data_IF_826921195458
#
_entry.id   IF_826921195458
#
_cell.length_a   1.000
_cell.length_b   1.000
_cell.length_c   1.000
_cell.angle_alpha   90.00
_cell.angle_beta   90.00
_cell.angle_gamma   90.00
#
_symmetry.space_group_name_H-M   'P 1'
#
loop_
_entity.id
_entity.type
_entity.pdbx_description
1 polymer ?
#
# COMPACT_ATOMS: atom_id res chain seq x y z
N UNK A 1 -20.18 38.17 -19.37
CA UNK A 1 -19.77 37.11 -18.07
C UNK A 1 -19.82 36.06 -17.87
N UNK A 2 -20.93 35.37 -18.23
CA UNK A 2 -21.16 33.82 -18.53
C UNK A 2 -20.24 32.90 -19.65
N UNK A 3 -19.52 33.20 -20.47
CA UNK A 3 -18.53 32.85 -21.49
C UNK A 3 -17.11 33.00 -20.82
N UNK A 4 -17.01 34.29 -20.11
CA UNK A 4 -15.81 34.10 -19.14
C UNK A 4 -15.73 32.98 -17.96
N UNK A 5 -16.49 32.91 -17.36
CA UNK A 5 -16.86 31.69 -16.48
C UNK A 5 -16.68 30.68 -16.71
N UNK A 6 -16.91 30.07 -17.80
CA UNK A 6 -17.20 28.77 -18.36
C UNK A 6 -15.68 28.68 -19.45
N UNK A 7 -15.14 29.81 -19.75
CA UNK A 7 -13.86 29.22 -19.64
C UNK A 7 -12.92 29.40 -18.64
N UNK A 8 -12.65 29.97 -17.84
CA UNK A 8 -11.98 29.49 -16.55
C UNK A 8 -12.77 28.29 -15.87
N UNK A 9 -13.54 27.69 -16.15
CA UNK A 9 -13.93 26.06 -15.30
C UNK A 9 -13.13 25.35 -16.18
N UNK A 10 -13.31 25.52 -17.38
CA UNK A 10 -12.49 24.66 -18.79
C UNK A 10 -11.15 24.81 -18.41
N UNK A 11 -10.60 25.65 -18.30
CA UNK A 11 -8.72 26.12 -18.14
C UNK A 11 -8.42 25.55 -16.64
N UNK A 12 -9.09 25.31 -15.82
CA UNK A 12 -8.93 24.94 -14.56
C UNK A 12 -8.80 22.94 -14.30
N UNK A 13 -10.04 23.05 -14.99
CA UNK A 13 -10.50 21.48 -15.43
C UNK A 13 -9.31 20.99 -15.88
N UNK A 14 -9.10 21.61 -16.88
CA UNK A 14 -7.76 21.16 -17.73
C UNK A 14 -6.20 21.23 -17.01
N UNK A 15 -6.28 22.31 -16.49
CA UNK A 15 -5.34 22.04 -15.38
C UNK A 15 -5.29 21.26 -14.44
N UNK A 16 -6.10 20.65 -13.67
CA UNK A 16 -6.68 19.73 -12.94
C UNK A 16 -6.31 18.56 -13.50
N UNK A 17 -6.86 17.98 -14.79
CA UNK A 17 -6.62 16.80 -15.14
C UNK A 17 -5.02 17.16 -15.45
N UNK A 18 -4.65 17.93 -16.01
CA UNK A 18 -3.11 17.33 -16.20
C UNK A 18 -1.91 17.13 -14.98
N UNK A 19 -2.10 17.50 -13.80
CA UNK A 19 -1.66 17.49 -12.24
C UNK A 19 -2.14 15.75 -12.29
N UNK A 20 -3.19 15.50 -12.19
CA UNK A 20 -3.40 13.83 -12.21
C UNK A 20 -2.71 13.68 -13.02
N UNK A 21 -2.97 13.34 -14.50
CA UNK A 21 -1.75 12.55 -15.47
C UNK A 21 0.01 12.23 -14.72
N UNK A 22 0.28 13.63 -14.28
CA UNK A 22 1.61 13.59 -13.80
C UNK A 22 1.52 12.81 -12.59
N UNK A 23 1.03 13.13 -11.77
CA UNK A 23 0.89 12.41 -9.96
C UNK A 23 0.65 11.21 -10.72
N UNK A 24 0.09 10.21 -11.32
CA UNK A 24 -0.34 9.26 -12.41
C UNK A 24 0.99 8.48 -12.61
N UNK A 25 1.40 9.27 -13.74
CA UNK A 25 3.07 9.20 -14.48
C UNK A 25 3.95 9.01 -14.02
N UNK A 26 4.11 9.66 -12.45
CA UNK A 26 5.13 9.68 -11.55
C UNK A 26 4.85 8.25 -10.72
N UNK A 27 4.03 8.34 -10.17
CA UNK A 27 3.29 6.77 -9.87
C UNK A 27 3.59 5.68 -10.19
N UNK A 28 3.31 5.35 -11.44
CA UNK A 28 3.97 4.30 -12.26
C UNK A 28 5.05 4.47 -12.45
N UNK A 29 5.95 5.35 -12.38
CA UNK A 29 7.89 5.15 -12.67
C UNK A 29 7.94 4.78 -11.50
N UNK A 30 7.29 5.31 -10.29
CA UNK A 30 8.06 4.90 -9.13
C UNK A 30 8.35 2.97 -8.91
N UNK A 31 6.68 2.83 -8.90
CA UNK A 31 6.15 1.22 -9.42
C UNK A 31 7.39 0.52 -9.96
N UNK A 32 7.66 0.90 -11.54
CA UNK A 32 8.22 0.17 -11.96
C UNK A 32 10.03 0.03 -11.33
N UNK A 33 10.16 1.34 -10.98
CA UNK A 33 12.00 1.02 -10.32
C UNK A 33 11.55 0.30 -8.93
N UNK A 34 10.70 -0.03 -8.64
CA UNK A 34 10.67 -0.66 -7.44
C UNK A 34 10.66 -2.34 -7.67
N UNK A 35 9.81 -2.70 -8.92
CA UNK A 35 9.88 -3.73 -9.60
C UNK A 35 11.16 -4.17 -9.72
N UNK A 36 11.74 -3.06 -11.15
CA UNK A 36 13.03 -3.30 -11.56
C UNK A 36 14.40 -3.63 -10.09
N UNK A 37 13.96 -2.81 -9.59
CA UNK A 37 14.97 -3.15 -7.66
C UNK A 37 15.26 -4.99 -7.32
N UNK A 38 13.50 -4.97 -6.98
CA UNK A 38 13.28 -6.16 -6.55
C UNK A 38 13.83 -7.16 -7.51
N UNK A 39 13.35 -6.79 -8.27
CA UNK A 39 14.25 -8.23 -9.86
C UNK A 39 15.66 -8.20 -9.68
N UNK A 40 16.26 -6.80 -10.09
CA UNK A 40 17.88 -7.13 -9.47
C UNK A 40 18.60 -7.75 -8.18
N UNK A 41 17.48 -7.81 -6.94
CA UNK A 41 18.03 -8.21 -5.99
C UNK A 41 18.16 -9.65 -6.09
N UNK A 42 16.86 -10.20 -6.55
CA UNK A 42 16.77 -11.11 -6.84
C UNK A 42 17.82 -11.94 -7.46
N UNK A 43 18.24 -11.43 -8.26
CA UNK A 43 19.03 -11.93 -9.52
C UNK A 43 20.64 -11.52 -8.78
N UNK A 44 21.01 -10.84 -8.14
CA UNK A 44 22.03 -11.14 -7.02
C UNK A 44 21.97 -11.99 -6.13
N UNK A 45 20.22 -12.80 -5.31
CA UNK A 45 20.49 -13.64 -4.78
C UNK A 45 20.93 -15.14 -5.30
N UNK A 46 20.64 -15.12 -6.44
CA UNK A 46 20.30 -16.56 -7.08
C UNK A 46 21.82 -16.56 -7.88
N UNK A 47 22.20 -15.32 -7.62
CA UNK A 47 23.99 -15.44 -8.34
C UNK A 47 24.94 -15.49 -7.53
N UNK A 48 24.76 -15.85 -5.64
CA UNK A 48 25.99 -15.22 -4.97
C UNK A 48 26.31 -17.06 -4.64
N UNK A 49 27.48 -17.70 -5.00
CA UNK A 49 28.08 -18.81 -4.42
C UNK A 49 27.44 -19.04 -2.99
N UNK A 50 26.96 -20.49 -2.75
CA UNK A 50 26.40 -21.03 -1.66
C UNK A 50 28.16 -21.65 -0.95
N UNK A 51 28.51 -21.01 -0.40
CA UNK A 51 29.35 -21.32 0.49
C UNK A 51 28.98 -20.97 2.10
N UNK A 52 28.29 -21.53 3.09
CA UNK A 52 28.42 -21.65 4.47
C UNK A 52 27.37 -23.28 4.87
N UNK A 53 27.87 -24.40 5.80
CA UNK A 53 27.39 -25.53 5.80
C UNK A 53 26.15 -25.39 6.14
N UNK A 54 25.35 -26.84 6.12
CA UNK A 54 24.30 -27.13 6.09
C UNK A 54 23.33 -27.13 7.47
N UNK A 55 24.46 -27.36 8.72
CA UNK A 55 23.55 -27.66 10.07
C UNK A 55 23.39 -26.25 10.25
N UNK A 56 24.42 -25.08 10.15
CA UNK A 56 23.77 -24.06 11.08
C UNK A 56 22.62 -23.17 9.93
N UNK A 57 22.16 -23.55 8.47
CA UNK A 57 21.62 -22.94 7.77
C UNK A 57 20.12 -23.34 8.49
N UNK A 58 19.33 -24.64 9.01
CA UNK A 58 18.15 -24.99 9.48
C UNK A 58 17.78 -24.47 10.94
N UNK A 59 18.89 -23.91 11.58
CA UNK A 59 18.41 -23.37 12.98
C UNK A 59 18.26 -22.25 12.98
N UNK A 60 19.43 -21.09 12.07
CA UNK A 60 19.08 -19.88 11.84
C UNK A 60 17.60 -19.61 10.77
N UNK A 61 17.35 -20.76 9.85
CA UNK A 61 16.31 -20.20 9.62
C UNK A 61 14.96 -20.14 9.69
N UNK A 62 14.95 -21.49 10.78
CA UNK A 62 13.51 -21.48 11.79
C UNK A 62 13.58 -20.07 12.65
N UNK A 63 14.19 -19.95 13.31
CA UNK A 63 14.64 -18.61 14.07
C UNK A 63 14.44 -17.19 13.41
N UNK A 64 14.75 -17.17 11.88
CA UNK A 64 14.17 -16.28 11.47
C UNK A 64 13.11 -16.21 10.96
N UNK A 65 11.99 -17.37 10.13
CA UNK A 65 10.87 -17.74 10.37
C UNK A 65 9.84 -17.26 11.45
N UNK A 66 10.23 -17.65 12.27
CA UNK A 66 9.48 -17.85 13.36
C UNK A 66 9.49 -16.13 13.71
N UNK A 67 10.41 -15.15 14.12
CA UNK A 67 10.66 -13.32 13.89
C UNK A 67 10.07 -13.31 13.08
N UNK A 68 10.21 -13.60 11.53
CA UNK A 68 9.11 -13.23 10.92
C UNK A 68 7.61 -13.22 10.70
N UNK A 69 7.19 -14.20 11.14
CA UNK A 69 6.06 -14.45 11.67
C UNK A 69 5.26 -13.58 12.61
N UNK A 70 6.26 -13.55 13.85
CA UNK A 70 5.78 -12.63 14.97
C UNK A 70 5.62 -11.26 14.53
N UNK A 71 6.59 -10.47 14.21
CA UNK A 71 6.60 -9.57 13.37
C UNK A 71 5.29 -8.88 12.45
N UNK A 72 4.88 -10.14 11.37
CA UNK A 72 4.01 -10.14 10.68
C UNK A 72 2.27 -10.29 11.48
N UNK A 73 2.16 -10.95 12.59
CA UNK A 73 1.30 -10.85 13.55
C UNK A 73 1.45 -9.69 13.86
N UNK A 74 2.39 -9.06 14.74
CA UNK A 74 2.51 -7.44 15.46
C UNK A 74 1.86 -6.60 14.10
N UNK A 75 2.73 -6.73 13.20
CA UNK A 75 1.78 -5.77 11.87
C UNK A 75 0.09 -5.66 11.67
N UNK A 76 -0.76 -7.12 11.65
CA UNK A 76 -1.79 -7.44 11.77
C UNK A 76 -2.54 -6.26 12.65
N UNK A 77 -2.21 -7.09 13.95
CA UNK A 77 -2.94 -6.65 14.96
C UNK A 77 -2.67 -5.01 14.62
N UNK A 78 -1.52 -4.53 14.53
CA UNK A 78 -1.79 -2.58 14.62
C UNK A 78 -2.80 -2.10 13.75
N UNK A 79 -2.65 -3.26 12.08
CA UNK A 79 -3.41 -2.41 11.24
C UNK A 79 -5.06 -2.71 11.85
N UNK A 80 -5.66 -3.57 12.37
CA UNK A 80 -6.65 -3.94 12.66
C UNK A 80 -7.05 -3.19 13.84
N UNK A 81 -6.60 -3.42 14.77
CA UNK A 81 -6.72 -2.57 15.99
C UNK A 81 -6.57 -0.97 16.23
N UNK A 82 -5.50 -0.65 15.82
CA UNK A 82 -4.67 0.95 15.92
C UNK A 82 -5.25 1.67 14.10
N UNK A 83 -5.83 0.69 13.38
CA UNK A 83 -5.81 1.19 12.32
C UNK A 83 -5.25 2.21 11.23
N UNK A 84 -3.74 2.02 11.63
CA UNK A 84 -3.26 3.33 11.13
C UNK A 84 -3.34 3.17 9.87
N UNK A 85 -3.70 2.17 8.87
CA UNK A 85 -4.30 2.49 7.30
C UNK A 85 -4.93 3.47 7.14
N UNK A 86 -5.82 4.33 8.40
CA UNK A 86 -6.31 5.48 7.65
C UNK A 86 -5.22 6.54 7.48
N UNK A 87 -4.22 6.49 8.17
CA UNK A 87 -3.72 7.62 7.74
C UNK A 87 -2.86 8.00 6.43
N UNK A 88 -3.33 8.76 5.55
CA UNK A 88 -3.17 8.88 4.61
C UNK A 88 -1.61 9.38 4.04
N UNK A 89 -1.22 9.99 5.02
CA UNK A 89 0.66 9.94 4.83
C UNK A 89 1.49 8.41 5.49
N UNK A 90 0.56 7.63 5.33
CA UNK A 90 1.50 5.69 5.76
C UNK A 90 2.57 5.87 5.16
N UNK A 91 3.35 5.46 5.13
CA UNK A 91 4.53 4.97 4.68
C UNK A 91 5.46 3.38 4.91
N UNK A 92 6.22 3.07 4.34
CA UNK A 92 6.75 1.89 4.38
C UNK A 92 7.85 1.89 5.86
N UNK A 93 8.51 3.66 5.77
CA UNK A 93 9.80 3.92 6.77
C UNK A 93 9.08 4.10 8.14
N UNK A 94 7.68 4.83 7.98
CA UNK A 94 6.93 4.58 9.16
C UNK A 94 6.58 3.47 9.91
N UNK A 95 5.96 2.34 9.05
CA UNK A 95 5.68 1.47 9.54
C UNK A 95 6.56 0.25 10.46
N UNK A 96 7.80 0.22 9.27
CA UNK A 96 8.99 0.09 9.70
C UNK A 96 9.60 0.18 11.38
N UNK A 97 9.89 1.91 11.37
CA UNK A 97 9.92 2.77 12.69
C UNK A 97 8.91 2.10 13.50
N UNK A 98 7.66 2.06 13.69
CA UNK A 98 6.46 1.28 14.60
C UNK A 98 7.12 -0.18 14.78
N UNK A 99 7.63 -0.98 13.98
CA UNK A 99 7.75 -2.53 14.09
C UNK A 99 9.42 -2.34 14.66
N UNK A 100 10.20 -1.81 14.83
CA UNK A 100 11.27 -1.63 15.24
C UNK A 100 12.27 -2.50 13.89
N UNK A 101 12.24 -1.94 12.93
CA UNK A 101 12.46 -2.95 11.36
C UNK A 101 12.92 -2.07 10.70
N UNK A 102 13.32 -2.53 9.70
CA UNK A 102 13.74 -1.66 8.21
C UNK A 102 12.89 -1.59 7.07
N UNK A 103 12.87 -0.97 6.15
CA UNK A 103 11.64 -1.07 5.36
C UNK A 103 11.86 -1.94 4.41
N UNK A 104 12.83 -2.49 4.14
CA UNK A 104 13.53 -4.10 3.04
C UNK A 104 12.82 -5.06 3.49
N UNK A 105 12.94 -5.67 5.21
CA UNK A 105 12.78 -6.69 5.88
C UNK A 105 11.16 -6.33 6.01
N UNK A 106 10.71 -5.35 6.42
CA UNK A 106 9.08 -5.13 5.46
C UNK A 106 8.77 -5.50 4.65
N UNK A 107 8.87 -5.00 3.45
CA UNK A 107 8.36 -5.46 2.44
C UNK A 107 8.59 -6.68 1.96
N UNK A 108 10.00 -7.35 2.39
CA UNK A 108 9.83 -8.72 2.20
C UNK A 108 8.96 -9.56 2.75
N UNK A 109 8.75 -9.31 4.76
CA UNK A 109 7.65 -10.10 5.16
C UNK A 109 6.14 -9.75 4.90
N UNK A 110 6.09 -8.99 4.31
CA UNK A 110 4.59 -8.20 3.63
C UNK A 110 4.22 -9.14 2.83
N UNK A 111 5.33 -9.11 1.58
CA UNK A 111 5.17 -10.41 0.25
C UNK A 111 5.12 -11.54 0.78
N UNK A 112 6.18 -12.17 1.40
CA UNK A 112 6.13 -13.45 1.95
C UNK A 112 5.11 -14.27 2.30
N UNK A 113 4.56 -12.98 3.40
CA UNK A 113 3.21 -13.70 4.21
C UNK A 113 1.47 -13.40 3.45
N UNK A 114 2.02 -12.03 2.68
CA UNK A 114 0.34 -12.16 2.13
C UNK A 114 0.39 -11.75 0.52
N UNK A 115 1.51 -12.05 -0.31
CA UNK A 115 1.38 -12.07 -1.90
C UNK A 115 1.25 -10.31 -2.02
N UNK A 116 1.15 -9.81 -1.25
CA UNK A 116 1.17 -8.55 -1.65
C UNK A 116 1.96 -6.96 -1.42
N UNK A 117 2.01 -6.14 -2.35
CA UNK A 117 3.12 -5.35 -1.44
C UNK A 117 3.03 -4.28 -0.84
N UNK A 118 3.36 -3.46 -0.07
CA UNK A 118 3.12 -2.78 1.02
C UNK A 118 1.17 -1.77 1.02
N UNK A 119 1.69 -1.09 -0.61
CA UNK A 119 0.24 -0.42 -1.10
C UNK A 119 -0.79 -1.03 -0.93
N UNK A 120 -0.92 -2.26 -1.74
CA UNK A 120 -2.35 -2.84 -1.62
C UNK A 120 -2.06 -3.71 -0.27
N UNK A 121 -1.76 -3.68 0.32
CA UNK A 121 -1.39 -4.44 1.71
C UNK A 121 -2.58 -3.56 2.69
N UNK A 122 -2.02 -2.61 2.78
CA UNK A 122 -2.65 -1.26 3.36
C UNK A 122 -3.77 -0.99 2.66
N UNK A 123 -3.73 -0.70 0.96
CA UNK A 123 -4.98 -0.46 0.83
C UNK A 123 -6.20 -1.74 1.09
N UNK A 124 -5.81 -3.06 1.39
CA UNK A 124 -6.45 -4.25 1.56
C UNK A 124 -7.50 -3.73 2.86
N UNK A 125 -6.86 -3.51 3.71
CA UNK A 125 -7.69 -2.98 5.18
C UNK A 125 -8.65 -1.63 4.86
N UNK A 126 -8.12 -0.80 3.81
CA UNK A 126 -9.16 0.44 3.73
C UNK A 126 -10.34 0.04 2.97
N UNK A 127 -10.11 -1.11 2.33
CA UNK A 127 -11.44 -1.46 0.92
C UNK A 127 -12.15 -2.16 2.22
N UNK A 128 -11.72 -3.45 3.33
CA UNK A 128 -12.15 -4.27 3.83
C UNK A 128 -13.19 -3.36 4.66
N UNK A 129 -12.77 -2.61 5.28
CA UNK A 129 -13.33 -1.51 6.32
C UNK A 129 -14.36 -0.64 5.37
N UNK A 130 -14.05 0.13 4.41
CA UNK A 130 -15.33 0.49 3.55
C UNK A 130 -16.25 -0.25 3.33
N UNK A 131 -16.19 -1.81 2.59
CA UNK A 131 -16.98 -2.24 2.12
C UNK A 131 -18.57 -2.95 3.76
N UNK A 132 -17.12 -2.86 5.12
CA UNK A 132 -18.42 -2.62 6.18
C UNK A 132 -19.22 -1.38 6.08
N UNK A 133 -18.10 -0.61 6.25
CA UNK A 133 -18.79 1.37 6.60
C UNK A 133 -20.57 1.12 5.44
N UNK A 134 -19.95 0.77 4.09
CA UNK A 134 -21.20 0.72 3.45
C UNK A 134 -22.14 -0.32 3.31
N UNK A 135 -21.90 -1.08 3.87
CA UNK A 135 -23.01 -2.54 4.02
C UNK A 135 -23.80 -2.04 5.15
N UNK A 136 -23.42 -1.31 6.27
CA UNK A 136 -24.41 -0.64 7.03
C UNK A 136 -25.46 0.05 6.70
N UNK A 137 -26.64 -0.97 6.98
CA UNK A 137 -27.65 0.41 5.99
C UNK A 137 -28.34 1.77 7.17
N UNK A 138 -27.30 2.01 8.00
CA UNK A 138 -27.22 3.33 8.94
C UNK A 138 -26.81 4.42 8.57
N UNK A 139 -25.93 3.65 7.70
CA UNK A 139 -25.03 4.66 7.34
C UNK A 139 -24.88 5.27 6.12
N UNK A 140 -25.50 6.65 6.44
CA UNK A 140 -25.63 8.00 5.40
C UNK A 140 -23.89 8.64 5.30
N UNK A 141 -23.13 8.14 5.52
CA UNK A 141 -21.53 8.86 4.86
C UNK A 141 -21.79 8.86 3.36
N UNK A 142 -21.25 9.52 2.65
CA UNK A 142 -21.15 9.58 1.13
C UNK A 142 -19.85 9.27 0.96
N UNK A 143 -19.71 8.26 -0.09
CA UNK A 143 -18.83 7.71 -0.40
C UNK A 143 -16.82 8.13 -0.91
N UNK A 144 -17.50 9.34 -0.85
CA UNK A 144 -16.24 10.61 -0.88
C UNK A 144 -15.35 10.66 0.46
N UNK A 145 -16.71 10.85 1.28
CA UNK A 145 -16.56 10.91 3.02
C UNK A 145 -15.19 10.03 3.06
N UNK A 146 -16.05 8.52 2.92
CA UNK A 146 -15.09 7.34 3.67
C UNK A 146 -14.36 7.33 2.81
N UNK A 147 -14.20 7.72 1.62
CA UNK A 147 -12.62 7.59 0.96
C UNK A 147 -11.75 8.48 1.76
N UNK A 148 -12.02 9.40 1.97
CA UNK A 148 -11.20 10.38 3.08
C UNK A 148 -10.95 10.18 4.18
N UNK A 149 -11.92 9.31 4.94
CA UNK A 149 -11.93 8.72 6.21
C UNK A 149 -10.42 7.65 5.98
N UNK A 150 -10.64 6.90 5.33
CA UNK A 150 -10.14 5.81 5.02
C UNK A 150 -8.67 5.92 4.35
N UNK A 151 -8.15 7.22 4.42
CA UNK A 151 -6.73 7.56 4.16
C UNK A 151 -6.73 7.59 2.55
N UNK A 152 -7.39 7.33 1.73
CA UNK A 152 -7.38 7.89 -0.02
C UNK A 152 -6.84 9.11 -0.25
N UNK A 153 -5.56 9.24 -0.82
CA UNK A 153 -5.68 10.59 -1.50
C UNK A 153 -6.32 11.01 -2.37
N UNK A 154 -6.64 10.11 -3.55
CA UNK A 154 -7.96 10.21 -4.75
C UNK A 154 -8.95 9.17 -4.60
N UNK A 155 -10.24 9.53 -4.70
CA UNK A 155 -11.48 9.16 -4.79
C UNK A 155 -11.79 8.21 -5.83
N UNK A 156 -10.57 8.60 -7.10
CA UNK A 156 -10.44 7.32 -8.09
C UNK A 156 -9.86 6.24 -7.84
N UNK A 157 -8.89 6.12 -7.10
CA UNK A 157 -8.47 5.39 -6.56
C UNK A 157 -8.69 4.34 -5.62
N UNK A 158 -9.74 4.74 -5.29
CA UNK A 158 -10.36 4.21 -4.23
C UNK A 158 -11.75 3.78 -4.92
N UNK A 159 -12.66 4.36 -6.34
CA UNK A 159 -13.72 3.90 -6.94
C UNK A 159 -12.97 2.49 -7.56
N UNK A 160 -11.97 2.57 -8.00
CA UNK A 160 -11.03 1.64 -8.79
C UNK A 160 -10.97 0.40 -8.28
N UNK A 161 -10.27 0.81 -6.47
CA UNK A 161 -9.98 -0.84 -5.73
C UNK A 161 -11.71 -1.40 -5.41
N UNK A 162 -12.43 -0.64 -4.89
CA UNK A 162 -13.44 -0.68 -4.52
C UNK A 162 -14.21 -1.79 -5.55
N UNK A 163 -14.58 -0.96 -6.32
CA UNK A 163 -15.31 -2.34 -7.47
C UNK A 163 -14.28 -3.31 -8.11
N UNK A 164 -13.14 -3.26 -8.40
CA UNK A 164 -12.51 -4.84 -8.49
C UNK A 164 -12.54 -5.57 -7.07
N UNK A 165 -12.84 -5.21 -5.85
CA UNK A 165 -13.15 -5.90 -4.22
C UNK A 165 -14.37 -6.39 -4.69
N UNK A 166 -15.26 -5.64 -5.24
CA UNK A 166 -17.36 -5.74 -4.83
C UNK A 166 -17.75 -6.35 -6.03
N UNK A 167 -17.23 -6.03 -7.43
CA UNK A 167 -17.18 -6.78 -8.27
C UNK A 167 -16.79 -8.10 -9.49
#
# INVERSE_FOLDING_TARGET
ITVIVLGLLYYLYRRKNKLYLSIVKQNQEAIKRETELNRRIKELETNAPSMVSTSEKYASSSLTDEKSLELFRTLERIMREEKIYKDNFITKDKVAEILGTNRTYLSRIINEQSKLSFTHYVNRFRIEEAIRLLSDPNNETPMKAISAELGFNSISTFYNLFQSSVG
#
